data_IF_690693927056
#
_entry.id   IF_690693927056
#
_cell.length_a   1.000
_cell.length_b   1.000
_cell.length_c   1.000
_cell.angle_alpha   90.00
_cell.angle_beta   90.00
_cell.angle_gamma   90.00
#
_symmetry.space_group_name_H-M   'P 1'
#
loop_
_entity.id
_entity.type
_entity.pdbx_description
1 polymer ?
#
# COMPACT_ATOMS: atom_id res chain seq x y z
N UNK A 1 4.42 3.94 6.24
CA UNK A 1 3.05 3.70 6.00
C UNK A 1 3.39 3.29 4.14
N UNK A 2 3.93 3.85 3.85
CA UNK A 2 4.37 3.99 1.95
C UNK A 2 5.85 2.33 2.26
N UNK A 3 6.98 2.68 3.26
CA UNK A 3 7.47 1.58 3.53
C UNK A 3 7.00 -0.17 4.03
N UNK A 4 5.55 0.15 4.43
CA UNK A 4 4.89 -0.85 4.37
C UNK A 4 4.46 -1.90 3.20
N UNK A 5 3.70 -1.02 2.18
CA UNK A 5 3.48 -1.31 0.67
C UNK A 5 4.80 -1.60 0.14
N UNK A 6 5.74 -1.01 0.30
CA UNK A 6 7.39 -1.58 -0.39
C UNK A 6 7.79 -3.10 0.00
N UNK A 7 7.69 -3.26 1.49
CA UNK A 7 7.69 -4.32 1.38
C UNK A 7 7.30 -5.54 1.44
N UNK A 8 5.67 -5.23 1.42
CA UNK A 8 4.74 -6.56 1.16
C UNK A 8 4.48 -6.54 -0.47
N UNK A 9 5.06 -5.41 -1.01
CA UNK A 9 4.42 -5.12 -2.56
C UNK A 9 3.23 -5.64 -3.35
N UNK A 10 2.22 -6.49 -2.51
CA UNK A 10 0.79 -6.81 -2.48
C UNK A 10 0.54 -7.43 -1.23
N UNK A 11 -0.88 -6.88 -0.92
CA UNK A 11 -1.60 -7.44 0.71
C UNK A 11 -2.67 -7.09 0.09
N UNK A 12 -3.98 -8.48 1.12
CA UNK A 12 -4.78 -8.32 1.25
C UNK A 12 -5.63 -6.93 2.08
N UNK A 13 -6.62 -6.67 0.63
CA UNK A 13 -7.18 -5.24 1.85
C UNK A 13 -7.27 -5.20 3.22
N UNK A 14 -7.90 -6.39 4.04
CA UNK A 14 -8.47 -6.78 5.24
C UNK A 14 -7.48 -6.66 6.24
N UNK A 15 -6.31 -7.87 5.50
CA UNK A 15 -4.69 -7.78 6.09
C UNK A 15 -3.98 -6.09 6.15
N UNK A 16 -4.07 -5.65 5.36
CA UNK A 16 -3.05 -4.35 5.12
C UNK A 16 -3.92 -3.29 5.92
N UNK A 17 -5.67 -3.14 6.49
CA UNK A 17 -6.23 -2.35 7.20
C UNK A 17 -6.31 -2.53 9.36
N UNK A 18 -5.97 -3.73 8.90
CA UNK A 18 -5.75 -4.13 10.37
C UNK A 18 -4.25 -3.96 10.48
N UNK A 19 -3.37 -4.53 10.00
CA UNK A 19 -1.81 -4.31 10.23
C UNK A 19 -1.15 -2.56 10.43
N UNK A 20 -2.08 -2.14 9.42
CA UNK A 20 -1.31 -0.67 9.86
C UNK A 20 -2.39 0.57 11.07
N UNK A 21 -3.92 -0.18 11.23
CA UNK A 21 -4.06 0.05 12.46
C UNK A 21 -3.85 -0.53 13.80
N UNK A 22 -3.16 -1.64 14.10
CA UNK A 22 -2.64 -2.40 15.19
C UNK A 22 -0.67 -2.09 15.08
N UNK A 23 -0.01 -2.45 14.08
CA UNK A 23 1.22 -1.91 14.28
C UNK A 23 1.69 -0.77 13.86
N UNK A 24 1.08 0.21 12.93
CA UNK A 24 0.99 1.52 12.73
C UNK A 24 0.40 2.82 13.70
N UNK A 25 -0.57 2.29 14.25
CA UNK A 25 -1.57 3.16 14.80
C UNK A 25 -1.96 4.03 14.16
N UNK A 26 -2.71 3.51 12.95
CA UNK A 26 -3.31 4.90 11.91
C UNK A 26 -4.42 4.50 12.59
N UNK A 27 -5.25 6.10 12.55
CA UNK A 27 -6.73 6.02 13.07
C UNK A 27 -7.57 5.64 11.88
N UNK A 28 -7.14 5.82 10.77
CA UNK A 28 -7.94 5.95 9.63
C UNK A 28 -7.02 5.50 8.20
N UNK A 29 -7.11 3.88 8.41
CA UNK A 29 -6.15 3.50 7.59
C UNK A 29 -6.79 3.52 5.99
N UNK A 30 -7.89 3.67 5.93
CA UNK A 30 -8.87 3.34 4.25
C UNK A 30 -8.78 4.60 4.08
N UNK A 31 -8.37 5.47 4.91
CA UNK A 31 -8.91 7.44 4.02
C UNK A 31 -7.23 7.27 3.82
N UNK A 32 -5.76 7.01 4.23
CA UNK A 32 -4.71 6.74 3.77
C UNK A 32 -4.23 5.89 2.89
N UNK A 33 -5.09 4.53 2.21
CA UNK A 33 -4.79 3.62 1.09
C UNK A 33 -5.48 4.43 0.19
N UNK A 34 -7.04 4.96 0.54
CA UNK A 34 -7.57 5.97 -0.98
C UNK A 34 -6.95 7.02 -1.25
N UNK A 35 -5.74 7.55 -0.48
CA UNK A 35 -4.89 8.66 -0.73
C UNK A 35 -3.74 8.55 -2.14
N UNK A 36 -3.17 7.07 -1.56
CA UNK A 36 -2.45 6.65 -2.27
C UNK A 36 -2.89 5.99 -3.10
N UNK A 37 -3.99 5.34 -3.42
CA UNK A 37 -4.55 5.21 -4.96
C UNK A 37 -4.60 5.85 -5.53
N UNK A 38 -5.09 7.59 -5.06
CA UNK A 38 -5.53 8.57 -6.14
C UNK A 38 -4.14 8.97 -6.42
N UNK A 39 -3.08 9.32 -5.57
CA UNK A 39 -1.93 9.55 -6.46
C UNK A 39 -0.91 8.61 -7.31
N UNK A 40 -1.64 7.35 -7.31
CA UNK A 40 -0.74 6.28 -8.16
C UNK A 40 0.19 5.81 -7.73
N UNK A 41 0.42 5.87 -6.44
CA UNK A 41 1.45 4.90 -5.72
C UNK A 41 0.50 3.42 -5.12
N UNK A 42 -0.81 3.45 -4.87
CA UNK A 42 -0.66 1.83 -5.20
C UNK A 42 -2.07 1.42 -5.76
N UNK A 43 -2.43 0.40 -6.52
CA UNK A 43 -3.30 -0.27 -7.09
C UNK A 43 -4.33 -0.86 -6.35
N UNK A 44 -5.56 -0.80 -6.94
CA UNK A 44 -6.89 -1.50 -6.24
C UNK A 44 -6.51 -2.70 -6.98
N UNK A 45 -6.89 -3.78 -6.30
CA UNK A 45 -7.36 -5.15 -7.00
C UNK A 45 -8.45 -6.03 -6.23
N UNK A 46 -8.89 -7.01 -6.91
CA UNK A 46 -9.87 -7.60 -5.87
C UNK A 46 -9.63 -8.25 -5.12
N UNK A 47 -9.53 -7.83 -3.73
CA UNK A 47 -9.50 -7.54 -2.10
C UNK A 47 -8.10 -7.84 -1.91
N UNK A 48 -7.37 -6.94 -2.58
CA UNK A 48 -6.11 -6.98 -2.49
C UNK A 48 -5.43 -5.48 -2.60
N UNK A 49 -4.18 -4.78 -2.29
CA UNK A 49 -3.34 -3.09 -2.33
C UNK A 49 -2.18 -4.04 -2.85
N UNK A 50 -1.89 -3.58 -3.98
CA UNK A 50 -0.05 -3.49 -4.58
C UNK A 50 -0.11 -1.78 -4.79
N UNK A 51 1.21 -2.02 -4.33
CA UNK A 51 2.08 -0.57 -4.81
C UNK A 51 2.37 -0.89 -6.34
N UNK A 52 2.08 0.29 -6.94
CA UNK A 52 2.15 0.46 -8.12
C UNK A 52 2.83 -0.04 -9.32
N UNK A 53 2.49 -0.60 -10.35
CA UNK A 53 3.56 -1.23 -11.54
C UNK A 53 4.69 0.23 -11.54
N UNK A 54 4.09 1.05 -12.23
CA UNK A 54 4.91 2.58 -11.94
C UNK A 54 6.14 2.53 -11.07
N UNK A 55 5.58 2.21 -9.91
CA UNK A 55 6.40 2.51 -8.08
C UNK A 55 7.43 1.14 -8.57
N UNK A 56 7.04 0.23 -8.63
CA UNK A 56 7.95 -0.68 -8.58
C UNK A 56 8.95 -0.84 -9.41
N UNK A 57 8.44 -0.47 -10.83
CA UNK A 57 9.86 -0.56 -11.89
C UNK A 57 10.96 0.96 -11.21
N UNK A 58 9.95 1.67 -10.63
CA UNK A 58 11.11 3.44 -10.05
C UNK A 58 11.90 2.31 -9.44
N UNK A 59 11.32 1.69 -8.32
CA UNK A 59 12.38 1.03 -7.02
C UNK A 59 13.56 0.25 -7.44
N UNK A 60 13.14 -0.47 -8.55
CA UNK A 60 14.07 -1.77 -9.82
C UNK A 60 15.31 -1.21 -9.79
N UNK A 61 15.03 0.51 -10.81
CA UNK A 61 16.28 1.18 -11.34
C UNK A 61 17.43 2.20 -10.25
N UNK A 62 16.37 1.66 -9.04
CA UNK A 62 17.50 2.83 -7.68
C UNK A 62 18.35 1.81 -7.04
N UNK A 63 18.49 0.33 -7.49
CA UNK A 63 19.85 -1.12 -6.96
C UNK A 63 20.53 -1.04 -7.48
#
# INVERSE_FOLDING_TARGET
MFEYFKKNISVGEILAVKELRLLYKLEDPLKIIESLIRKGLLEKGVGCINLASSVREMLKKRV
#
